data_IF_622508448592
#
_entry.id   IF_622508448592
#
_cell.length_a   1.000
_cell.length_b   1.000
_cell.length_c   1.000
_cell.angle_alpha   90.00
_cell.angle_beta   90.00
_cell.angle_gamma   90.00
#
_symmetry.space_group_name_H-M   'P 1'
#
loop_
_entity.id
_entity.type
_entity.pdbx_description
1 polymer ?
#
# COMPACT_ATOMS: atom_id res chain seq x y z
N UNK A 1 -21.42 53.96 18.38
CA UNK A 1 -21.98 53.88 17.26
C UNK A 1 -22.46 52.92 16.10
N UNK A 2 -23.60 53.05 15.96
CA UNK A 2 -24.35 52.01 15.33
C UNK A 2 -24.31 52.56 13.94
N UNK A 3 -23.97 51.87 13.02
CA UNK A 3 -23.77 51.86 11.63
C UNK A 3 -25.16 51.37 10.76
N UNK A 4 -25.89 52.77 10.39
CA UNK A 4 -27.28 52.20 9.52
C UNK A 4 -26.59 51.66 8.08
N UNK A 5 -26.76 50.79 7.55
CA UNK A 5 -26.36 50.08 5.69
C UNK A 5 -27.84 50.09 5.11
N UNK A 6 -27.30 51.05 4.03
CA UNK A 6 -28.48 51.05 2.65
C UNK A 6 -28.44 50.36 2.03
N UNK A 7 -29.42 49.86 1.72
CA UNK A 7 -29.28 48.89 0.31
C UNK A 7 -29.96 49.64 -0.67
N UNK A 8 -29.00 49.50 -2.05
CA UNK A 8 -28.69 49.94 -3.33
C UNK A 8 -29.22 48.84 -4.32
N UNK A 9 -30.26 48.60 -4.96
CA UNK A 9 -30.50 47.90 -5.91
C UNK A 9 -30.22 48.85 -7.50
N UNK A 10 -29.55 48.76 -7.84
CA UNK A 10 -29.48 49.15 -9.33
C UNK A 10 -29.13 48.34 -10.67
N UNK A 11 -30.26 47.70 -11.32
CA UNK A 11 -29.95 46.95 -12.17
C UNK A 11 -29.98 47.89 -13.48
N UNK A 12 -28.98 47.68 -14.21
CA UNK A 12 -29.25 47.67 -16.26
C UNK A 12 -27.92 46.80 -16.01
N UNK A 13 -28.58 46.03 -17.70
CA UNK A 13 -27.25 45.20 -18.41
C UNK A 13 -26.85 46.09 -19.65
N UNK A 14 -25.87 45.74 -19.62
CA UNK A 14 -25.39 46.25 -21.33
C UNK A 14 -24.48 44.96 -21.99
N UNK A 15 -25.23 44.44 -23.08
CA UNK A 15 -24.78 43.17 -23.85
C UNK A 15 -23.55 44.09 -24.91
N UNK A 16 -22.61 43.75 -25.06
CA UNK A 16 -21.39 43.42 -25.68
C UNK A 16 -20.80 42.31 -26.22
N UNK A 17 -21.30 41.51 -27.28
CA UNK A 17 -20.34 40.78 -28.20
C UNK A 17 -19.23 41.36 -28.62
N UNK A 18 -18.02 40.88 -28.16
CA UNK A 18 -16.96 40.99 -28.80
C UNK A 18 -16.07 39.11 -28.52
N UNK A 19 -16.51 38.88 -29.96
CA UNK A 19 -15.76 37.53 -30.54
C UNK A 19 -13.96 37.93 -30.11
N UNK A 20 -13.26 37.14 -29.43
CA UNK A 20 -12.03 37.31 -29.75
C UNK A 20 -11.20 37.71 -27.59
N UNK A 21 -11.53 36.89 -27.23
CA UNK A 21 -10.83 36.94 -25.94
C UNK A 21 -10.52 35.34 -25.22
N UNK A 22 -9.18 34.92 -25.38
CA UNK A 22 -8.27 33.88 -24.39
C UNK A 22 -9.17 33.02 -23.78
N UNK A 23 -9.39 31.69 -24.27
CA UNK A 23 -9.54 31.00 -23.54
C UNK A 23 -8.69 31.12 -22.10
N UNK A 24 -9.69 30.66 -21.04
CA UNK A 24 -8.64 30.45 -19.69
C UNK A 24 -8.19 29.20 -20.02
N UNK A 25 -6.60 29.51 -19.60
CA UNK A 25 -5.58 28.24 -20.09
C UNK A 25 -6.35 27.12 -19.03
N UNK A 26 -6.17 25.66 -20.09
CA UNK A 26 -6.30 24.48 -19.67
C UNK A 26 -5.37 24.82 -18.05
N UNK A 27 -5.98 24.80 -17.37
CA UNK A 27 -4.96 24.69 -15.99
C UNK A 27 -4.79 22.84 -16.20
N UNK A 28 -4.07 22.26 -16.86
CA UNK A 28 -3.92 20.61 -16.72
C UNK A 28 -3.32 20.65 -15.27
N UNK A 29 -4.22 20.44 -14.04
CA UNK A 29 -4.02 20.10 -13.14
C UNK A 29 -3.01 18.67 -13.43
N UNK A 30 -1.59 18.62 -13.33
CA UNK A 30 -0.76 17.38 -13.28
C UNK A 30 -1.05 16.61 -12.01
N UNK A 31 -1.96 15.78 -12.20
CA UNK A 31 -2.30 15.20 -10.63
C UNK A 31 -1.54 14.53 -10.27
N UNK A 32 -0.64 15.24 -9.35
CA UNK A 32 0.38 14.27 -8.52
C UNK A 32 0.11 13.03 -7.95
N UNK A 33 0.36 11.79 -8.62
CA UNK A 33 0.68 10.71 -8.32
C UNK A 33 0.96 10.02 -6.80
N UNK A 34 1.81 10.87 -6.42
CA UNK A 34 2.71 10.44 -5.59
C UNK A 34 2.25 11.41 -4.25
N UNK A 35 1.13 12.05 -4.53
CA UNK A 35 0.41 12.42 -3.57
C UNK A 35 0.43 11.31 -1.83
N UNK A 36 1.36 11.45 -0.68
CA UNK A 36 0.79 10.09 0.47
C UNK A 36 -0.37 10.63 1.28
N UNK A 37 -0.89 11.78 0.92
CA UNK A 37 -2.30 12.12 1.97
C UNK A 37 -3.01 12.01 0.78
N UNK A 38 -3.30 11.76 -0.54
CA UNK A 38 -4.24 11.21 -1.73
C UNK A 38 -5.07 10.39 -0.70
N UNK A 39 -6.70 10.38 -1.16
CA UNK A 39 -7.93 9.62 -0.56
C UNK A 39 -7.87 8.15 -1.52
N UNK A 40 -7.50 6.80 -1.23
CA UNK A 40 -7.90 5.94 -2.07
C UNK A 40 -8.98 4.93 -1.67
N UNK A 41 -10.14 4.63 -2.43
CA UNK A 41 -11.00 3.67 -1.88
C UNK A 41 -10.64 2.41 -1.70
N UNK A 42 -11.19 1.64 -1.08
CA UNK A 42 -10.65 0.36 -0.46
C UNK A 42 -11.71 -0.55 -1.16
N UNK A 43 -11.11 -1.22 -2.22
CA UNK A 43 -11.79 -2.57 -2.97
C UNK A 43 -12.66 -3.81 -1.87
N UNK A 44 -12.62 -3.41 -0.94
CA UNK A 44 -13.36 -4.26 0.17
C UNK A 44 -14.71 -4.21 0.75
N UNK A 45 -14.79 -2.80 0.68
CA UNK A 45 -15.28 -1.89 0.83
C UNK A 45 -15.45 -0.17 0.47
N UNK A 46 -16.41 0.37 -0.12
CA UNK A 46 -16.33 1.54 -0.90
C UNK A 46 -16.98 2.55 0.16
N UNK A 47 -17.29 2.05 1.16
CA UNK A 47 -17.36 3.62 2.21
C UNK A 47 -16.10 3.96 2.53
N UNK A 48 -14.98 2.94 2.56
CA UNK A 48 -13.64 3.16 3.10
C UNK A 48 -12.77 4.33 2.18
N UNK A 49 -12.48 5.35 2.65
CA UNK A 49 -11.15 6.00 1.82
C UNK A 49 -10.05 6.17 3.08
N UNK A 50 -9.13 5.63 2.04
CA UNK A 50 -7.71 5.77 2.96
C UNK A 50 -6.75 6.67 2.20
N UNK A 51 -5.34 7.01 2.86
CA UNK A 51 -4.75 7.83 2.89
C UNK A 51 -3.99 6.81 2.04
N UNK A 52 -2.96 7.45 0.74
CA UNK A 52 -2.32 6.15 0.62
C UNK A 52 -0.85 5.82 0.51
N UNK A 53 -0.57 6.63 1.49
CA UNK A 53 0.60 6.12 2.29
C UNK A 53 0.04 4.77 3.68
N UNK A 54 -1.42 5.39 4.09
CA UNK A 54 -2.26 4.40 4.93
C UNK A 54 -2.37 2.62 4.40
N UNK A 55 -2.74 2.81 2.81
CA UNK A 55 -3.48 1.51 2.02
C UNK A 55 -2.62 0.16 2.07
N UNK A 56 -1.57 0.46 2.34
CA UNK A 56 -1.06 -1.21 2.07
C UNK A 56 -1.39 -1.79 3.88
N UNK A 57 -1.24 -1.34 4.64
CA UNK A 57 -1.68 -1.47 6.08
C UNK A 57 -3.27 -1.96 6.03
N UNK A 58 -3.71 -0.75 5.22
CA UNK A 58 -5.30 -1.00 5.58
C UNK A 58 -5.82 -2.47 4.88
N UNK A 59 -5.67 -2.76 3.80
CA UNK A 59 -5.92 -3.83 3.11
C UNK A 59 -5.92 -5.18 3.84
N UNK A 60 -4.78 -5.07 4.38
CA UNK A 60 -4.25 -6.72 5.41
C UNK A 60 -5.10 -6.76 6.50
N UNK A 61 -5.76 -5.69 6.83
CA UNK A 61 -6.51 -5.88 8.51
C UNK A 61 -7.78 -5.75 7.88
N UNK A 62 -8.28 -5.02 6.13
CA UNK A 62 -9.76 -4.91 5.81
C UNK A 62 -9.82 -6.30 5.26
N UNK A 63 -8.88 -6.99 4.65
CA UNK A 63 -9.22 -8.44 4.22
C UNK A 63 -9.54 -9.54 5.29
N UNK A 64 -9.18 -8.97 6.18
CA UNK A 64 -9.58 -10.26 7.49
C UNK A 64 -10.96 -10.04 7.98
N UNK A 65 -11.54 -8.89 7.72
CA UNK A 65 -13.02 -8.72 7.85
C UNK A 65 -13.79 -9.12 6.76
N UNK A 66 -13.23 -9.21 5.32
CA UNK A 66 -14.39 -9.53 4.19
C UNK A 66 -13.80 -10.63 3.47
N UNK A 67 -13.75 -11.46 4.08
CA UNK A 67 -13.46 -12.82 3.30
C UNK A 67 -14.34 -13.76 2.22
N UNK A 68 -15.44 -12.98 1.84
CA UNK A 68 -15.68 -13.26 0.37
C UNK A 68 -15.13 -12.51 -0.49
N UNK A 69 -15.06 -11.58 -0.56
CA UNK A 69 -13.85 -10.75 -1.26
C UNK A 69 -12.65 -10.83 -1.40
N UNK A 70 -11.96 -10.98 -0.42
CA UNK A 70 -10.41 -11.76 -0.11
C UNK A 70 -10.19 -12.78 -0.59
N UNK A 71 -11.12 -13.80 -1.09
CA UNK A 71 -11.51 -15.00 -1.77
C UNK A 71 -11.26 -14.78 -3.39
N UNK A 72 -12.12 -13.63 -3.79
CA UNK A 72 -11.85 -13.19 -5.05
C UNK A 72 -10.86 -12.49 -5.55
N UNK A 73 -10.20 -11.28 -4.86
CA UNK A 73 -9.85 -10.13 -4.91
C UNK A 73 -7.89 -11.11 -4.66
N UNK A 74 -6.75 -10.56 -5.48
CA UNK A 74 -5.41 -10.85 -5.13
C UNK A 74 -4.87 -9.92 -5.53
N UNK A 75 -3.69 -9.47 -4.84
CA UNK A 75 -2.87 -8.45 -5.10
C UNK A 75 -1.66 -8.97 -6.49
N UNK A 76 -1.20 -7.89 -6.82
CA UNK A 76 -0.92 -7.44 -8.33
C UNK A 76 1.09 -7.81 -7.41
N UNK A 77 1.60 -8.79 -8.24
CA UNK A 77 2.72 -8.94 -8.05
C UNK A 77 3.94 -8.00 -7.66
N UNK A 78 3.78 -6.68 -8.69
CA UNK A 78 4.62 -5.64 -8.91
C UNK A 78 3.99 -4.60 -7.56
N UNK A 79 2.75 -4.43 -7.90
CA UNK A 79 2.49 -3.57 -6.58
C UNK A 79 1.52 -3.76 -5.95
N UNK A 80 1.62 -3.55 -4.68
CA UNK A 80 0.54 -4.25 -3.64
C UNK A 80 -0.76 -3.19 -3.34
N UNK A 81 -0.58 -2.10 -3.99
CA UNK A 81 -1.80 -1.21 -4.11
C UNK A 81 -2.67 -2.14 -5.24
N UNK A 82 -2.27 -2.32 -6.11
CA UNK A 82 -3.35 -2.93 -7.25
C UNK A 82 -3.84 -4.38 -6.48
N UNK A 83 -5.36 -4.47 -6.21
CA UNK A 83 -5.95 -5.24 -5.96
C UNK A 83 -6.80 -5.55 -6.92
N UNK A 84 -6.85 -7.13 -7.53
CA UNK A 84 -7.21 -7.10 -8.76
C UNK A 84 -8.24 -8.68 -8.26
N UNK A 85 -9.71 -9.07 -9.13
CA UNK A 85 -10.09 -10.14 -9.13
C UNK A 85 -9.17 -11.63 -9.77
N UNK A 86 -9.51 -12.76 -9.61
CA UNK A 86 -8.50 -13.64 -9.71
C UNK A 86 -8.64 -14.03 -11.21
N UNK A 87 -9.23 -13.65 -11.83
CA UNK A 87 -9.73 -14.23 -13.02
C UNK A 87 -8.93 -13.03 -14.47
N UNK A 88 -8.73 -11.58 -13.65
CA UNK A 88 -8.32 -11.37 -14.25
C UNK A 88 -6.49 -10.71 -14.25
N UNK A 89 -6.55 -11.33 -13.10
CA UNK A 89 -5.12 -10.87 -12.54
C UNK A 89 -3.99 -11.68 -13.69
N UNK A 90 -4.00 -12.96 -14.68
CA UNK A 90 -2.97 -13.02 -15.25
C UNK A 90 -3.16 -11.90 -16.62
N UNK A 91 -4.27 -11.23 -17.27
CA UNK A 91 -4.12 -10.29 -17.47
C UNK A 91 -3.84 -9.00 -17.56
N UNK A 92 -3.91 -8.59 -16.13
CA UNK A 92 -3.24 -8.07 -14.95
C UNK A 92 -1.78 -7.38 -15.46
N UNK A 93 -0.80 -8.87 -15.03
CA UNK A 93 0.15 -8.76 -14.86
C UNK A 93 0.92 -8.75 -16.36
N UNK A 94 0.60 -8.72 -17.40
CA UNK A 94 0.79 -8.77 -18.62
C UNK A 94 0.85 -6.68 -19.24
N UNK A 95 -0.27 -6.86 -18.57
CA UNK A 95 -0.96 -5.12 -18.99
C UNK A 95 -0.60 -4.12 -17.42
N UNK A 96 0.19 -4.16 -16.49
CA UNK A 96 0.88 -3.77 -15.36
C UNK A 96 1.52 -3.13 -15.60
N UNK A 97 1.40 -1.11 -15.38
CA UNK A 97 2.63 -0.38 -15.25
C UNK A 97 3.14 -0.26 -14.60
N UNK A 98 3.66 -1.10 -13.74
CA UNK A 98 4.38 -1.43 -12.23
C UNK A 98 5.14 -2.54 -13.04
N UNK A 99 5.15 -3.61 -13.84
CA UNK A 99 5.71 -4.44 -14.39
C UNK A 99 7.07 -3.88 -14.83
N UNK A 100 8.33 -4.29 -14.48
CA UNK A 100 9.52 -4.09 -15.15
C UNK A 100 9.92 -4.22 -16.13
N UNK A 101 9.93 -3.28 -17.40
CA UNK A 101 10.81 -3.52 -18.95
C UNK A 101 11.78 -4.56 -18.57
N UNK A 102 12.00 -5.42 -19.23
CA UNK A 102 12.95 -7.01 -19.27
C UNK A 102 14.48 -6.45 -19.37
N UNK A 103 14.74 -4.73 -19.54
CA UNK A 103 15.83 -4.74 -19.62
C UNK A 103 17.16 -4.01 -18.73
N UNK A 104 17.31 -5.44 -17.90
CA UNK A 104 18.11 -5.08 -16.66
C UNK A 104 18.64 -6.85 -16.76
N UNK A 105 19.23 -7.34 -17.75
CA UNK A 105 20.45 -8.41 -17.70
C UNK A 105 21.23 -7.55 -17.47
N UNK A 106 21.82 -7.63 -16.39
CA UNK A 106 23.19 -7.22 -15.30
C UNK A 106 23.53 -8.77 -15.55
N UNK A 107 24.69 -8.64 -16.82
CA UNK A 107 25.17 -9.52 -17.15
C UNK A 107 26.29 -10.24 -15.92
N UNK A 108 25.84 -10.79 -15.11
CA UNK A 108 26.39 -11.04 -13.92
C UNK A 108 27.85 -12.00 -14.58
N UNK A 109 29.09 -11.57 -14.62
CA UNK A 109 30.46 -12.32 -15.13
C UNK A 109 30.07 -13.42 -14.00
N UNK A 110 30.32 -14.30 -14.57
CA UNK A 110 30.57 -15.38 -13.87
C UNK A 110 32.02 -16.01 -12.86
N UNK A 111 31.85 -14.97 -12.53
CA UNK A 111 33.33 -15.05 -11.46
C UNK A 111 33.14 -15.16 -10.18
N UNK A 112 32.05 -15.04 -9.29
CA UNK A 112 31.15 -15.41 -7.92
C UNK A 112 31.34 -16.96 -7.57
N UNK A 113 31.86 -17.68 -6.78
CA UNK A 113 31.87 -18.69 -6.38
C UNK A 113 30.41 -18.95 -5.77
N UNK A 114 30.29 -20.25 -6.37
CA UNK A 114 28.55 -20.26 -5.69
C UNK A 114 28.59 -20.35 -4.08
N UNK A 115 27.90 -19.56 -3.93
CA UNK A 115 27.23 -19.32 -2.22
C UNK A 115 26.44 -20.68 -1.70
N UNK A 116 27.20 -21.72 -1.71
CA UNK A 116 26.63 -23.88 -1.36
C UNK A 116 25.53 -22.75 -0.08
N UNK A 117 24.45 -22.91 -0.13
CA UNK A 117 23.23 -23.38 0.57
C UNK A 117 23.48 -25.02 0.48
N UNK A 118 24.50 -25.25 1.41
CA UNK A 118 24.50 -26.88 1.85
C UNK A 118 24.34 -27.66 1.08
N UNK A 119 24.43 -28.51 0.05
CA UNK A 119 24.06 -29.74 -0.38
C UNK A 119 24.51 -30.49 0.65
N UNK A 120 24.05 -31.99 1.22
CA UNK A 120 24.42 -32.67 1.66
C UNK A 120 25.28 -33.39 1.43
N UNK A 121 26.60 -33.74 1.32
CA UNK A 121 27.57 -34.85 1.07
C UNK A 121 27.22 -36.34 1.98
N UNK A 122 26.75 -37.38 1.89
CA UNK A 122 26.36 -38.91 2.53
C UNK A 122 27.19 -39.04 3.57
N UNK A 123 27.12 -39.29 4.91
CA UNK A 123 27.10 -40.34 5.35
C UNK A 123 28.50 -40.89 5.13
N UNK A 124 28.91 -40.77 6.81
CA UNK A 124 29.71 -41.66 7.44
C UNK A 124 29.39 -41.38 9.05
N UNK A 125 28.93 -42.88 9.66
CA UNK A 125 28.48 -42.97 10.72
C UNK A 125 29.77 -42.61 12.18
N UNK A 126 29.13 -41.57 12.79
CA UNK A 126 29.85 -41.80 14.36
C UNK A 126 28.99 -41.28 15.14
N UNK A 127 28.30 -42.28 16.25
CA UNK A 127 27.74 -42.15 16.88
C UNK A 127 28.47 -40.92 18.06
N UNK A 128 27.65 -39.89 18.62
CA UNK A 128 28.09 -39.13 19.33
C UNK A 128 26.71 -38.58 20.11
N UNK A 129 26.11 -38.78 21.08
CA UNK A 129 25.36 -38.76 21.98
C UNK A 129 24.67 -36.80 22.12
N UNK A 130 23.14 -36.90 21.69
CA UNK A 130 22.64 -35.47 21.56
C UNK A 130 22.47 -34.97 23.22
N UNK A 131 23.38 -33.54 23.39
CA UNK A 131 22.28 -32.95 24.89
C UNK A 131 20.98 -32.35 24.29
N UNK A 132 20.21 -32.97 24.89
CA UNK A 132 18.81 -32.64 25.28
C UNK A 132 18.79 -31.05 25.42
N UNK A 133 18.20 -30.28 24.69
CA UNK A 133 17.67 -28.52 25.16
C UNK A 133 16.13 -28.71 25.38
N UNK A 134 16.03 -28.68 26.87
CA UNK A 134 14.65 -28.54 27.62
C UNK A 134 14.79 -27.06 27.36
N UNK A 135 13.25 -26.03 27.15
CA UNK A 135 13.15 -24.83 27.31
C UNK A 135 12.64 -24.79 28.95
N UNK A 136 13.42 -24.12 29.90
CA UNK A 136 12.98 -23.79 30.88
C UNK A 136 12.03 -22.57 30.84
N UNK A 137 10.90 -23.13 32.23
CA UNK A 137 9.71 -21.61 32.52
C UNK A 137 10.33 -20.83 32.96
N UNK A 138 9.68 -19.94 32.04
CA UNK A 138 9.92 -18.09 32.41
C UNK A 138 9.04 -17.72 33.80
N UNK A 139 10.12 -17.46 34.91
CA UNK A 139 8.96 -17.29 36.41
C UNK A 139 8.53 -15.73 35.60
N UNK A 140 7.12 -15.96 36.68
CA UNK A 140 6.15 -14.64 36.57
C UNK A 140 5.81 -13.61 37.33
N UNK A 141 6.11 -12.40 36.87
CA UNK A 141 6.81 -11.11 37.02
C UNK A 141 5.33 -10.63 38.29
N UNK A 142 5.96 -10.81 39.28
CA UNK A 142 4.71 -10.23 40.62
C UNK A 142 6.04 -9.40 41.98
N UNK A 143 6.20 -8.44 41.63
CA UNK A 143 6.57 -7.61 42.07
C UNK A 143 5.99 -7.80 43.75
N UNK A 144 6.79 -8.09 44.77
CA UNK A 144 6.11 -8.11 46.69
C UNK A 144 6.14 -6.76 47.12
N UNK A 145 5.17 -6.38 47.20
CA UNK A 145 4.82 -5.45 48.17
C UNK A 145 3.53 -5.35 48.50
N UNK A 146 2.51 -4.80 49.64
CA UNK A 146 1.63 -5.34 50.02
C UNK A 146 1.45 -6.56 51.36
N UNK A 147 1.31 -6.23 52.09
CA UNK A 147 1.31 -5.51 53.55
C UNK A 147 0.46 -6.51 54.84
N UNK A 148 0.59 -5.51 55.91
CA UNK A 148 0.53 -6.01 57.17
C UNK A 148 0.16 -7.09 57.80
N UNK A 149 0.87 -7.42 59.41
CA UNK A 149 0.20 -7.48 60.23
C UNK A 149 1.38 -7.97 61.33
#
# INVERSE_FOLDING_TARGET
HMATYRFGTTSSPSRTATEGRAQPAEESDVKDDADPNRLLQCPYDKSHQIRASRFPYHIIKCRKNHPELASELRACPFNARHLVPKHELAHHTETCENRPSGDSQDEVDNDAAPFVWSVDKTFTQEQKSKPSKTPAPRAPNTLPWDDEQ
#
